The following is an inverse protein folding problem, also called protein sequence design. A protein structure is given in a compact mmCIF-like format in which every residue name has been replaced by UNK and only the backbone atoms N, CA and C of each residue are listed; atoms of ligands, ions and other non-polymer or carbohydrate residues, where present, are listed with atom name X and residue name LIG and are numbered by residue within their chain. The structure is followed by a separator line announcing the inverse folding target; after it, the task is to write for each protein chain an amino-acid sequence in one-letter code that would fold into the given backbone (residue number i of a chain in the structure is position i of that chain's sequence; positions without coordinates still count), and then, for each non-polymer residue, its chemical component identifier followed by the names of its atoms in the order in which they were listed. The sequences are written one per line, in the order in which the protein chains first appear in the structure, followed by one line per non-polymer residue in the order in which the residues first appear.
data_IF_791615184225
#
_entry.id   IF_791615184225
#
_cell.length_a   1.000
_cell.length_b   1.000
_cell.length_c   1.000
_cell.angle_alpha   90.00
_cell.angle_beta   90.00
_cell.angle_gamma   90.00
#
_symmetry.space_group_name_H-M   'P 1'
#
loop_
_entity.id
_entity.type
_entity.pdbx_description
1 polymer ?
#
# COMPACT_ATOMS: atom_id res chain seq x y z
N UNK A 1 32.61 5.13 -19.42
CA UNK A 1 31.85 5.23 -18.43
C UNK A 1 30.35 5.74 -19.18
N UNK A 2 29.43 5.02 -19.10
CA UNK A 2 28.22 5.36 -19.99
C UNK A 2 27.24 6.46 -19.61
N UNK A 3 27.08 7.30 -20.32
CA UNK A 3 26.13 7.65 -20.25
C UNK A 3 24.42 7.27 -20.19
N UNK A 4 23.95 7.26 -19.33
CA UNK A 4 22.66 6.64 -18.97
C UNK A 4 21.39 7.52 -19.74
N UNK A 5 21.24 6.87 -20.75
CA UNK A 5 20.16 7.31 -21.67
C UNK A 5 18.99 7.97 -20.91
N UNK A 6 18.79 9.31 -21.13
CA UNK A 6 18.00 10.00 -20.00
C UNK A 6 16.41 9.43 -19.83
N UNK A 7 15.76 9.10 -20.90
CA UNK A 7 14.83 8.37 -21.60
C UNK A 7 14.34 7.29 -20.47
N UNK A 8 15.43 6.54 -20.46
CA UNK A 8 15.41 5.00 -20.01
C UNK A 8 15.39 5.35 -18.27
N UNK A 9 15.82 6.64 -17.84
CA UNK A 9 16.04 6.82 -16.40
C UNK A 9 14.17 7.65 -15.79
N UNK A 10 14.05 8.49 -16.88
CA UNK A 10 12.37 9.05 -16.50
C UNK A 10 11.21 7.31 -16.99
N UNK A 11 11.60 6.56 -17.62
CA UNK A 11 10.65 5.46 -17.77
C UNK A 11 10.71 4.49 -16.72
N UNK A 12 12.52 4.81 -15.92
CA UNK A 12 11.97 3.84 -14.57
C UNK A 12 11.55 4.95 -13.46
N UNK A 13 11.42 5.80 -13.43
CA UNK A 13 10.70 6.42 -11.91
C UNK A 13 9.17 6.89 -12.20
N UNK A 14 8.58 6.91 -13.88
CA UNK A 14 7.44 6.74 -14.43
C UNK A 14 7.26 5.40 -13.77
N UNK A 15 7.51 4.61 -13.76
CA UNK A 15 7.14 3.16 -13.42
C UNK A 15 7.19 2.49 -11.81
N UNK A 16 7.97 3.17 -10.93
CA UNK A 16 7.77 3.15 -9.56
C UNK A 16 7.12 4.03 -8.97
N UNK A 17 6.88 5.25 -9.44
CA UNK A 17 5.89 5.97 -9.05
C UNK A 17 4.66 6.60 -9.49
N UNK A 18 3.78 5.48 -10.54
CA UNK A 18 3.10 5.51 -11.14
C UNK A 18 1.77 5.90 -10.58
N UNK A 19 1.64 5.10 -9.97
CA UNK A 19 0.24 4.93 -8.97
C UNK A 19 0.47 6.37 -8.28
N UNK A 20 1.64 6.53 -7.31
CA UNK A 20 1.47 8.33 -6.78
C UNK A 20 1.23 9.32 -7.94
N UNK A 21 1.50 9.26 -8.40
CA UNK A 21 1.21 10.45 -9.99
C UNK A 21 0.18 10.33 -10.21
N UNK A 22 -0.66 8.95 -10.55
CA UNK A 22 -2.03 9.09 -10.60
C UNK A 22 -3.49 9.55 -9.83
N UNK A 23 -2.56 9.12 -8.57
CA UNK A 23 -3.38 9.21 -7.61
C UNK A 23 -3.48 10.67 -7.25
N UNK A 24 -2.22 11.49 -7.39
CA UNK A 24 -1.62 13.23 -6.87
C UNK A 24 -2.73 13.52 -8.08
N UNK A 25 -2.89 13.41 -9.40
CA UNK A 25 -3.26 14.43 -10.32
C UNK A 25 -5.12 14.09 -10.13
N UNK A 26 -5.73 12.76 -9.75
CA UNK A 26 -6.96 12.60 -9.18
C UNK A 26 -7.18 13.56 -8.26
N UNK A 27 -6.41 13.43 -7.45
CA UNK A 27 -7.02 14.43 -6.06
C UNK A 27 -6.98 16.08 -6.32
N UNK A 28 -6.05 16.47 -7.58
CA UNK A 28 -5.98 17.66 -7.74
C UNK A 28 -7.34 17.62 -9.07
N UNK A 29 -7.77 16.90 -9.98
CA UNK A 29 -8.60 17.40 -10.77
C UNK A 29 -10.06 17.16 -10.02
N UNK A 30 -10.05 16.52 -9.11
CA UNK A 30 -11.78 16.24 -8.45
C UNK A 30 -12.47 15.09 -9.04
N UNK A 31 -11.69 13.83 -9.91
CA UNK A 31 -11.84 13.17 -10.90
C UNK A 31 -10.71 12.26 -11.79
N UNK A 32 -11.01 10.89 -12.18
CA UNK A 32 -10.34 10.01 -12.71
C UNK A 32 -10.70 10.43 -14.38
N UNK A 33 -11.48 11.36 -14.58
CA UNK A 33 -11.77 10.90 -16.17
C UNK A 33 -11.11 11.89 -17.14
N UNK A 34 -10.07 12.81 -16.68
CA UNK A 34 -8.76 13.40 -17.47
C UNK A 34 -7.80 12.55 -17.17
N UNK A 35 -7.44 11.59 -16.48
CA UNK A 35 -6.43 10.86 -15.91
C UNK A 35 -5.39 10.67 -16.97
N UNK A 36 -6.33 9.70 -18.14
CA UNK A 36 -5.60 8.97 -19.39
C UNK A 36 -4.74 10.27 -19.71
N UNK A 37 -5.42 11.04 -20.82
CA UNK A 37 -5.16 12.18 -21.29
C UNK A 37 -3.94 13.22 -20.49
N UNK A 38 -3.74 13.33 -19.32
CA UNK A 38 -2.78 13.97 -18.42
C UNK A 38 -1.57 13.20 -18.01
N UNK A 39 -1.96 11.97 -17.48
CA UNK A 39 -0.66 11.04 -17.12
C UNK A 39 0.12 10.80 -18.90
N UNK A 40 -0.68 11.20 -19.76
CA UNK A 40 0.25 11.12 -21.42
C UNK A 40 0.69 12.17 -21.56
N UNK A 41 -0.16 13.20 -21.64
CA UNK A 41 1.15 15.07 -21.50
C UNK A 41 2.03 14.65 -20.09
N UNK A 42 1.99 14.43 -19.27
CA UNK A 42 3.44 14.41 -18.04
C UNK A 42 4.55 13.44 -18.45
N UNK A 43 4.16 12.33 -19.29
CA UNK A 43 5.32 11.63 -19.99
C UNK A 43 5.57 11.95 -20.94
N UNK A 44 4.83 13.14 -21.86
CA UNK A 44 5.44 13.79 -23.19
C UNK A 44 6.41 14.38 -22.74
N UNK A 45 5.69 15.58 -21.45
CA UNK A 45 6.82 16.23 -21.04
C UNK A 45 7.98 16.24 -20.25
N UNK A 46 7.84 15.00 -19.64
CA UNK A 46 9.39 14.71 -18.76
C UNK A 46 10.53 14.17 -19.81
N UNK A 47 9.38 13.56 -21.26
CA UNK A 47 10.54 13.23 -21.67
C UNK A 47 11.12 13.92 -23.03
N UNK A 48 10.18 15.49 -22.86
CA UNK A 48 10.71 16.45 -24.24
C UNK A 48 11.60 17.42 -23.17
N UNK A 49 11.21 18.00 -21.77
CA UNK A 49 11.76 18.87 -21.35
C UNK A 49 13.04 18.25 -20.61
N UNK A 50 13.09 17.27 -19.98
CA UNK A 50 13.77 16.67 -19.08
C UNK A 50 15.08 17.15 -18.68
N UNK A 51 15.89 17.60 -19.50
CA UNK A 51 18.01 17.76 -19.37
C UNK A 51 17.73 19.66 -18.83
N UNK A 52 16.91 20.68 -19.13
CA UNK A 52 16.90 21.88 -18.89
C UNK A 52 16.36 21.99 -17.04
N UNK A 53 15.45 21.40 -16.70
CA UNK A 53 14.30 21.15 -15.48
C UNK A 53 15.15 20.67 -14.60
N UNK A 54 15.94 19.52 -15.21
CA UNK A 54 16.51 18.86 -14.15
C UNK A 54 17.17 19.38 -13.51
N UNK A 55 18.77 20.57 -14.17
CA UNK A 55 19.28 21.63 -13.45
C UNK A 55 18.39 21.96 -11.92
N UNK A 56 17.42 22.46 -11.97
CA UNK A 56 17.24 23.25 -11.22
C UNK A 56 16.28 22.36 -10.20
N UNK A 57 15.73 21.10 -10.20
CA UNK A 57 15.21 20.16 -9.66
C UNK A 57 15.94 19.33 -8.40
N UNK A 58 15.40 19.67 -7.26
CA UNK A 58 16.20 18.76 -6.38
C UNK A 58 16.22 17.10 -6.84
N UNK A 59 15.62 16.38 -7.30
CA UNK A 59 15.06 15.27 -7.97
C UNK A 59 14.50 14.87 -9.08
N UNK A 60 14.30 13.72 -9.56
CA UNK A 60 13.65 13.50 -10.54
C UNK A 60 12.01 13.49 -9.95
N UNK A 61 11.74 12.99 -9.18
CA UNK A 61 10.38 12.93 -8.18
C UNK A 61 10.02 14.73 -8.30
N UNK A 62 11.19 15.13 -7.74
CA UNK A 62 10.07 16.30 -7.50
C UNK A 62 9.61 17.14 -8.69
N UNK A 63 10.36 17.18 -9.83
CA UNK A 63 10.29 17.04 -11.49
C UNK A 63 9.10 16.97 -11.57
N UNK A 64 8.78 15.37 -11.56
CA UNK A 64 7.82 15.03 -12.13
C UNK A 64 5.82 14.99 -11.16
N UNK A 65 6.45 15.64 -9.71
CA UNK A 65 5.30 15.97 -9.14
C UNK A 65 5.11 17.43 -9.83
N UNK A 66 5.60 18.30 -9.76
CA UNK A 66 6.01 19.30 -10.60
C UNK A 66 5.27 19.86 -11.48
N UNK A 67 5.71 18.23 -12.65
CA UNK A 67 4.94 19.07 -14.15
C UNK A 67 3.56 18.56 -13.41
N UNK A 68 3.46 17.25 -12.81
CA UNK A 68 1.76 17.02 -12.72
C UNK A 68 1.41 18.09 -12.02
N UNK A 69 1.58 18.84 -11.04
CA UNK A 69 0.47 20.05 -10.59
C UNK A 69 0.32 20.83 -11.24
N UNK A 70 1.34 21.10 -12.70
CA UNK A 70 1.63 22.57 -13.19
C UNK A 70 0.41 21.74 -14.35
N UNK A 71 0.43 20.77 -14.77
CA UNK A 71 -0.11 20.02 -15.89
C UNK A 71 -2.00 20.19 -15.13
N UNK A 72 -2.08 19.62 -13.90
CA UNK A 72 -3.35 19.70 -13.02
C UNK A 72 -4.41 21.20 -12.99
N UNK A 73 -3.21 22.27 -12.44
CA UNK A 73 -3.75 23.35 -12.68
C UNK A 73 -3.75 24.30 -13.81
N UNK A 74 -3.55 23.89 -15.16
CA UNK A 74 -4.01 24.36 -15.67
C UNK A 74 -5.73 23.62 -17.30
N UNK A 75 -5.56 22.52 -16.12
CA UNK A 75 -6.94 21.94 -16.32
C UNK A 75 -7.94 22.28 -15.27
N UNK A 76 -7.74 22.44 -14.19
CA UNK A 76 -8.59 22.83 -13.29
C UNK A 76 -7.97 23.69 -11.72
N UNK A 77 -7.86 25.15 -12.60
CA UNK A 77 -6.77 26.08 -11.95
C UNK A 77 -7.83 26.16 -10.06
N UNK A 78 -9.19 25.81 -10.58
CA UNK A 78 -10.01 25.76 -9.26
C UNK A 78 -10.79 24.27 -8.51
N UNK A 79 -10.03 23.42 -7.72
CA UNK A 79 -11.00 22.33 -7.54
C UNK A 79 -11.90 22.70 -6.24
N UNK A 80 -13.22 22.64 -7.29
CA UNK A 80 -14.05 22.46 -6.22
C UNK A 80 -14.20 21.79 -5.12
N UNK A 81 -14.53 22.07 -3.68
CA UNK A 81 -14.60 21.45 -2.57
C UNK A 81 -15.29 20.33 -2.76
N UNK A 82 -16.89 20.42 -3.18
CA UNK A 82 -17.64 19.37 -3.84
C UNK A 82 -17.33 18.30 -4.53
N UNK A 83 -16.13 18.67 -5.64
CA UNK A 83 -15.39 18.05 -6.45
C UNK A 83 -14.21 16.74 -5.91
N UNK A 84 -13.79 17.15 -5.31
CA UNK A 84 -12.76 16.78 -3.99
C UNK A 84 -13.75 15.61 -2.97
N UNK A 85 -14.65 16.48 -2.38
CA UNK A 85 -15.21 15.60 -1.95
C UNK A 85 -16.25 14.33 -1.87
N UNK A 86 -16.44 14.12 -3.28
CA UNK A 86 -17.33 13.28 -4.10
C UNK A 86 -16.26 11.95 -4.46
N UNK A 87 -14.21 12.21 -4.84
CA UNK A 87 -13.84 11.52 -5.36
C UNK A 87 -14.56 10.07 -4.39
N UNK A 88 -14.14 8.87 -5.50
CA UNK A 88 -14.01 7.48 -4.78
C UNK A 88 -12.94 7.57 -4.21
N UNK A 89 -13.12 7.10 -2.44
CA UNK A 89 -11.81 6.74 -1.82
C UNK A 89 -11.46 5.52 -2.29
N UNK A 90 -10.28 5.08 -2.21
CA UNK A 90 -10.13 3.50 -1.47
C UNK A 90 -10.49 3.27 -0.67
N UNK A 91 -11.07 2.24 -0.30
CA UNK A 91 -11.56 1.78 1.12
C UNK A 91 -10.54 0.92 1.82
N UNK A 92 -9.67 1.70 3.17
CA UNK A 92 -9.32 0.74 3.54
C UNK A 92 -9.96 -0.55 3.97
N UNK A 93 -9.54 -1.63 4.34
CA UNK A 93 -10.16 -3.19 4.57
C UNK A 93 -10.53 -2.69 5.53
N UNK A 94 -11.86 -3.74 5.80
CA UNK A 94 -12.88 -3.87 6.99
C UNK A 94 -12.53 -4.08 8.50
N UNK A 95 -11.13 -3.87 8.58
CA UNK A 95 -10.42 -4.04 9.88
C UNK A 95 -10.69 -2.50 10.71
N UNK A 96 -10.67 -1.68 9.97
CA UNK A 96 -11.16 -0.47 11.02
C UNK A 96 -12.71 0.15 11.36
N UNK A 97 -12.99 0.50 12.32
CA UNK A 97 -14.16 0.63 13.34
C UNK A 97 -15.16 2.01 11.95
N UNK A 98 -16.23 2.19 11.66
CA UNK A 98 -16.34 2.81 10.88
C UNK A 98 -15.90 3.98 11.55
N UNK A 99 -15.99 4.72 12.67
CA UNK A 99 -14.85 6.03 13.18
C UNK A 99 -13.65 6.16 12.56
N UNK A 100 -12.63 4.68 12.30
CA UNK A 100 -11.65 4.97 11.22
C UNK A 100 -11.69 5.80 9.96
N UNK A 101 -12.87 5.47 9.26
CA UNK A 101 -13.38 5.47 7.62
C UNK A 101 -14.25 7.49 7.93
N UNK A 102 -14.61 7.83 8.84
CA UNK A 102 -14.94 9.25 9.66
C UNK A 102 -13.93 9.76 9.77
N UNK A 103 -12.93 9.53 10.49
CA UNK A 103 -11.59 10.17 10.73
C UNK A 103 -10.77 10.46 9.19
N UNK A 104 -10.60 9.35 8.52
CA UNK A 104 -9.85 9.70 7.21
C UNK A 104 -10.82 10.68 6.32
N UNK A 105 -12.46 10.86 6.81
CA UNK A 105 -12.60 11.97 6.08
C UNK A 105 -12.71 13.25 6.34
N UNK A 106 -12.99 13.32 7.67
CA UNK A 106 -12.43 14.58 8.84
C UNK A 106 -11.00 15.27 8.35
N UNK A 107 -9.93 14.31 7.76
CA UNK A 107 -8.67 14.98 7.86
C UNK A 107 -8.15 14.99 6.26
N UNK A 108 -9.08 14.80 5.25
CA UNK A 108 -9.39 14.99 3.65
C UNK A 108 -10.50 16.66 3.87
N UNK A 109 -11.17 16.70 4.33
CA UNK A 109 -12.19 17.79 4.73
C UNK A 109 -11.39 18.98 5.57
N UNK A 110 -10.99 18.50 6.57
CA UNK A 110 -10.82 19.49 7.58
C UNK A 110 -9.64 20.24 7.51
N UNK A 111 -8.81 19.44 6.78
CA UNK A 111 -7.36 20.97 6.67
C UNK A 111 -7.71 21.50 5.45
N UNK A 112 -6.67 23.23 5.60
CA UNK A 112 -6.85 23.82 3.95
C UNK A 112 -6.16 23.20 2.87
N UNK A 113 -6.58 23.69 1.87
CA UNK A 113 -5.95 22.86 0.91
C UNK A 113 -4.34 23.28 0.65
N UNK A 114 -4.12 24.19 0.56
CA UNK A 114 -2.46 24.33 0.77
C UNK A 114 -1.65 23.25 1.86
N UNK A 115 -2.40 23.15 3.00
CA UNK A 115 -2.14 22.27 4.18
C UNK A 115 -2.45 20.54 3.61
N UNK A 116 -3.07 20.91 3.17
CA UNK A 116 -3.59 18.78 2.47
C UNK A 116 -3.02 18.44 1.37
N UNK A 117 -2.46 19.34 0.54
CA UNK A 117 -1.38 19.15 -0.36
C UNK A 117 0.03 18.86 0.38
N UNK A 118 0.29 19.51 0.83
CA UNK A 118 1.56 19.61 1.29
C UNK A 118 1.80 18.41 2.39
N UNK A 119 0.97 17.84 3.07
CA UNK A 119 1.10 16.83 3.86
C UNK A 119 0.66 15.40 3.09
N UNK A 120 0.02 15.55 1.99
CA UNK A 120 -0.13 14.23 0.64
C UNK A 120 1.31 14.08 0.13
N UNK A 121 1.99 15.26 -0.35
CA UNK A 121 3.30 14.78 -1.18
C UNK A 121 4.10 14.45 0.19
N UNK A 122 4.07 15.13 1.53
CA UNK A 122 5.05 14.66 2.19
C UNK A 122 5.09 12.77 2.75
N UNK A 123 3.45 12.61 2.69
CA UNK A 123 3.41 10.93 3.91
C UNK A 123 2.52 10.43 2.78
N UNK A 124 1.97 10.80 1.73
CA UNK A 124 1.24 9.84 0.66
C UNK A 124 2.17 9.83 -0.71
N UNK A 125 3.13 10.75 -0.99
CA UNK A 125 4.16 10.73 -2.09
C UNK A 125 5.63 10.44 -1.57
N UNK A 126 6.08 10.41 -0.05
CA UNK A 126 7.00 10.40 0.30
C UNK A 126 8.54 11.28 -0.38
N UNK A 127 7.99 12.67 0.15
CA UNK A 127 8.82 13.61 -0.57
C UNK A 127 9.42 14.14 0.79
N UNK A 128 10.80 14.95 -0.11
CA UNK A 128 11.37 15.73 1.31
C UNK A 128 10.76 17.10 1.32
N UNK A 129 11.13 18.09 2.17
CA UNK A 129 10.96 19.33 2.12
C UNK A 129 11.18 20.09 1.39
N UNK A 130 12.59 20.12 0.75
CA UNK A 130 13.16 20.84 -0.50
C UNK A 130 12.33 20.47 -1.74
N UNK A 131 11.87 18.98 -2.13
CA UNK A 131 11.14 18.38 -3.17
C UNK A 131 9.72 18.81 -2.93
N UNK A 132 9.18 19.15 -2.25
CA UNK A 132 7.31 19.34 -1.84
C UNK A 132 7.63 21.03 -2.21
N UNK A 133 8.74 21.95 -1.48
CA UNK A 133 8.71 23.51 -1.47
C UNK A 133 9.07 24.13 -3.22
N UNK A 134 10.09 23.09 -3.73
CA UNK A 134 10.05 22.92 -5.41
C UNK A 134 8.67 22.49 -6.46
N UNK A 135 8.05 21.42 -5.74
CA UNK A 135 6.71 21.20 -6.35
C UNK A 135 5.82 22.12 -6.13
N UNK A 136 5.76 23.08 -5.12
CA UNK A 136 4.80 23.95 -4.53
C UNK A 136 4.80 25.17 -4.62
N UNK A 137 6.30 25.61 -4.93
CA UNK A 137 6.85 26.65 -5.34
C UNK A 137 7.05 28.02 -3.84
N UNK A 138 7.02 27.26 -2.83
CA UNK A 138 7.01 27.48 -1.51
C UNK A 138 8.55 27.38 -0.99
N UNK A 139 9.34 28.35 -0.03
CA UNK A 139 10.38 27.96 0.70
C UNK A 139 10.44 26.72 1.44
N UNK A 140 11.64 25.95 1.83
CA UNK A 140 11.37 24.99 3.01
C UNK A 140 10.94 25.57 4.16
N UNK A 141 10.82 26.79 4.62
CA UNK A 141 10.86 26.68 5.89
C UNK A 141 9.59 27.34 6.28
N UNK A 142 8.64 27.75 4.82
CA UNK A 142 6.66 27.70 5.07
C UNK A 142 6.40 26.24 4.72
N UNK A 143 7.48 25.12 4.31
CA UNK A 143 6.81 23.43 3.91
C UNK A 143 6.79 23.25 5.20
N UNK A 144 7.90 23.30 5.95
CA UNK A 144 7.95 22.91 7.51
C UNK A 144 7.15 23.12 8.00
N UNK A 145 6.98 24.41 8.48
CA UNK A 145 6.13 24.93 9.55
C UNK A 145 4.33 24.22 8.79
N UNK A 146 4.38 24.40 7.83
CA UNK A 146 2.75 23.67 7.28
C UNK A 146 2.71 22.30 7.74
N UNK A 147 3.70 21.60 7.67
CA UNK A 147 4.13 19.74 8.26
C UNK A 147 3.66 19.69 9.13
N UNK A 148 4.56 20.86 9.97
CA UNK A 148 4.16 20.69 11.52
C UNK A 148 3.05 21.33 11.81
N UNK A 149 2.75 21.74 11.89
CA UNK A 149 1.07 22.65 12.03
C UNK A 149 -0.10 21.25 11.92
N UNK A 150 -0.05 20.89 10.47
CA UNK A 150 -0.65 20.05 9.91
C UNK A 150 -0.57 18.79 10.40
N UNK A 151 0.21 18.35 11.08
CA UNK A 151 0.39 17.07 11.92
C UNK A 151 0.46 16.92 12.96
N UNK A 152 0.47 17.90 13.56
CA UNK A 152 -0.26 18.58 14.87
C UNK A 152 -1.56 18.48 14.92
N UNK A 153 -2.11 18.84 13.91
CA UNK A 153 -3.80 18.67 13.97
C UNK A 153 -4.51 17.54 13.47
N UNK A 154 -3.47 16.99 12.59
CA UNK A 154 -3.69 15.41 12.47
C UNK A 154 -4.19 14.24 13.51
N UNK A 155 -2.60 14.38 14.98
CA UNK A 155 -2.43 14.28 15.76
C UNK A 155 -3.52 13.85 16.80
N UNK A 156 -3.83 15.06 16.79
CA UNK A 156 -5.06 15.86 17.51
C UNK A 156 -6.40 15.23 17.33
N UNK A 157 -6.66 15.51 16.06
CA UNK A 157 -8.01 14.47 15.75
C UNK A 157 -8.07 13.24 15.97
N UNK A 158 -6.92 12.31 15.78
CA UNK A 158 -6.69 11.03 15.70
C UNK A 158 -7.05 10.59 17.69
N UNK A 159 -6.34 11.64 18.35
CA UNK A 159 -6.91 11.12 19.32
C UNK A 159 -7.93 11.39 19.58
N UNK A 160 -8.83 12.62 19.54
CA UNK A 160 -10.31 12.49 19.91
C UNK A 160 -11.29 11.72 19.31
N UNK A 161 -10.74 11.02 18.19
CA UNK A 161 -11.31 9.35 17.43
C UNK A 161 -10.73 7.90 18.42
N UNK A 162 -10.62 8.35 19.56
CA UNK A 162 -9.96 7.62 20.85
C UNK A 162 -8.43 6.61 20.32
N UNK A 163 -7.87 7.44 19.23
CA UNK A 163 -6.15 6.65 19.28
C UNK A 163 -5.10 7.14 20.01
N UNK A 164 -4.49 5.42 20.61
CA UNK A 164 -3.81 6.23 21.54
C UNK A 164 -2.05 6.39 21.70
N UNK A 165 -1.87 6.17 20.14
CA UNK A 165 -0.53 6.11 18.90
C UNK A 165 -1.08 6.41 17.76
N UNK A 166 -1.33 7.30 17.29
CA UNK A 166 -1.90 7.65 15.79
C UNK A 166 -1.10 7.84 15.27
N UNK A 167 -0.39 6.65 14.45
CA UNK A 167 0.59 6.97 13.31
C UNK A 167 0.25 7.84 11.53
N UNK A 168 1.19 9.20 11.92
CA UNK A 168 0.12 10.18 10.72
C UNK A 168 0.43 9.84 9.94
N UNK A 169 1.76 8.77 8.99
CA UNK A 169 2.23 8.71 7.94
C UNK A 169 1.22 7.82 7.30
N UNK A 170 0.42 6.87 8.01
CA UNK A 170 -0.56 6.04 7.98
C UNK A 170 -1.65 6.77 7.38
N UNK A 171 -2.11 7.83 8.24
CA UNK A 171 -3.20 8.34 8.37
C UNK A 171 -3.14 9.37 7.29
N UNK A 172 -2.42 10.00 7.16
CA UNK A 172 -2.58 10.68 5.77
C UNK A 172 -2.27 10.25 4.55
N UNK A 173 -1.80 9.13 4.60
CA UNK A 173 -1.42 8.04 3.38
C UNK A 173 -2.60 7.48 2.68
N UNK A 174 -3.66 6.91 3.81
CA UNK A 174 -4.68 6.42 3.58
C UNK A 174 -5.79 7.80 3.26
N UNK A 175 -5.61 8.78 3.76
CA UNK A 175 -6.42 10.07 3.47
C UNK A 175 -6.63 10.01 2.02
N UNK A 176 -5.13 10.12 1.48
CA UNK A 176 -4.97 10.73 0.15
C UNK A 176 -4.71 9.33 -0.78
N UNK A 177 -5.78 8.39 -0.71
CA UNK A 177 -5.90 7.64 -1.94
C UNK A 177 -7.35 7.24 -2.72
N UNK A 178 -7.51 8.10 -3.67
CA UNK A 178 -8.57 8.12 -4.89
C UNK A 178 -8.06 6.69 -5.16
N UNK A 179 -9.03 6.43 -6.00
CA UNK A 179 -9.27 5.37 -6.87
C UNK A 179 -8.62 6.23 -8.51
N UNK A 180 -8.07 5.46 -8.90
CA UNK A 180 -7.14 6.14 -10.24
C UNK A 180 -7.58 5.54 -11.68
N UNK A 181 -8.21 4.54 -11.39
CA UNK A 181 -8.94 4.07 -12.72
C UNK A 181 -10.98 4.09 -12.55
N UNK A 182 -11.33 4.22 -13.73
CA UNK A 182 -12.81 3.78 -13.47
C UNK A 182 -12.95 1.80 -13.64
N UNK A 183 -12.41 1.71 -12.48
CA UNK A 183 -12.55 0.19 -11.72
C UNK A 183 -14.03 -0.57 -12.18
N UNK A 184 -14.67 0.38 -12.55
CA UNK A 184 -15.76 -0.19 -13.57
C UNK A 184 -15.60 -1.51 -14.36
N UNK A 185 -14.28 -1.88 -14.69
CA UNK A 185 -13.84 -2.92 -15.12
C UNK A 185 -14.21 -4.33 -14.62
N UNK A 186 -15.68 -4.52 -13.60
CA UNK A 186 -16.22 -5.74 -13.33
C UNK A 186 -15.94 -5.69 -11.71
N UNK A 187 -14.77 -4.86 -11.41
CA UNK A 187 -14.46 -4.79 -9.92
C UNK A 187 -15.43 -3.87 -9.17
N UNK A 188 -16.39 -4.64 -8.73
CA UNK A 188 -17.24 -3.62 -7.61
C UNK A 188 -16.09 -4.92 -5.76
N UNK A 189 -16.07 -3.50 -5.58
CA UNK A 189 -15.10 -4.01 -4.15
C UNK A 189 -16.70 -4.02 -3.47
N UNK A 190 -17.23 -5.33 -3.67
CA UNK A 190 -18.77 -5.47 -2.52
C UNK A 190 -17.87 -7.21 -2.30
N UNK A 191 -17.45 -7.08 -1.45
CA UNK A 191 -16.52 -8.83 -0.95
C UNK A 191 -16.03 -9.77 -1.65
N UNK A 192 -14.72 -8.97 -1.89
CA UNK A 192 -13.90 -10.43 -2.42
C UNK A 192 -13.63 -11.59 -1.06
N UNK A 193 -15.09 -12.40 -1.42
CA UNK A 193 -15.59 -13.30 -0.72
C UNK A 193 -14.30 -14.29 -0.38
N UNK A 194 -13.93 -14.71 1.14
CA UNK A 194 -12.97 -15.67 1.51
C UNK A 194 -13.47 -16.32 0.87
N UNK A 195 -12.80 -17.43 -0.25
CA UNK A 195 -13.19 -18.40 -1.11
C UNK A 195 -12.60 -19.74 -0.07
N UNK A 196 -13.91 -20.15 0.14
CA UNK A 196 -14.39 -20.94 1.66
C UNK A 196 -13.89 -22.37 1.03
N UNK A 197 -12.29 -22.96 1.45
CA UNK A 197 -12.58 -24.29 0.18
C UNK A 197 -12.86 -25.57 1.63
N UNK A 198 -13.55 -26.57 1.16
CA UNK A 198 -14.16 -27.38 2.13
C UNK A 198 -13.13 -28.25 1.98
N UNK A 199 -13.30 -29.08 2.99
CA UNK A 199 -12.40 -30.67 3.11
C UNK A 199 -12.85 -31.08 1.89
N UNK A 200 -11.53 -32.11 1.90
CA UNK A 200 -11.37 -32.82 0.23
C UNK A 200 -11.12 -31.93 -0.47
N UNK A 201 -11.19 -30.10 -1.17
CA UNK A 201 -10.98 -29.59 -1.91
C UNK A 201 -9.32 -29.55 -2.28
N UNK A 202 -9.15 -29.81 -3.64
CA UNK A 202 -7.32 -29.86 -3.79
C UNK A 202 -6.60 -28.53 -4.48
N UNK A 203 -5.85 -27.82 -4.00
CA UNK A 203 -5.56 -26.79 -4.64
C UNK A 203 -3.71 -27.05 -5.05
N UNK A 204 -3.34 -26.50 -5.85
CA UNK A 204 -2.84 -26.82 -7.20
C UNK A 204 -2.57 -27.81 -6.99
N UNK A 205 -2.91 -28.97 -7.76
CA UNK A 205 -3.27 -30.26 -7.88
C UNK A 205 -2.22 -31.00 -7.05
N UNK A 206 -2.00 -30.58 -5.69
CA UNK A 206 -1.26 -31.10 -4.77
C UNK A 206 -1.87 -31.29 -3.24
N UNK A 207 -2.73 -30.09 -2.91
CA UNK A 207 -2.63 -29.88 -1.49
C UNK A 207 -4.45 -30.38 -1.93
N UNK A 208 -4.72 -31.19 -0.39
CA UNK A 208 -5.79 -31.35 0.02
C UNK A 208 -6.39 -30.81 0.81
N UNK A 209 -7.77 -30.09 1.20
CA UNK A 209 -7.75 -29.60 2.16
C UNK A 209 -8.35 -30.53 3.18
N UNK A 210 -7.95 -30.62 4.50
CA UNK A 210 -8.47 -30.94 5.53
C UNK A 210 -9.44 -30.45 6.60
N UNK A 211 -9.28 -29.24 6.62
CA UNK A 211 -9.93 -28.37 7.45
C UNK A 211 -9.30 -26.51 7.44
N UNK A 212 -10.29 -25.78 7.68
CA UNK A 212 -10.01 -24.13 7.78
C UNK A 212 -9.68 -24.17 9.32
N UNK A 213 -8.15 -23.25 9.49
CA UNK A 213 -7.49 -22.78 10.27
C UNK A 213 -8.23 -21.30 11.04
N UNK A 214 -8.03 -20.41 9.57
CA UNK A 214 -8.16 -18.99 10.23
C UNK A 214 -8.48 -18.05 9.11
N UNK A 215 -9.57 -17.48 9.04
CA UNK A 215 -9.76 -16.57 7.77
C UNK A 215 -8.86 -14.81 8.29
N UNK A 216 -7.94 -14.64 7.54
CA UNK A 216 -7.63 -13.38 8.12
C UNK A 216 -8.01 -12.52 7.26
N UNK A 217 -7.53 -11.06 6.97
CA UNK A 217 -8.23 -10.44 6.48
C UNK A 217 -7.67 -10.17 5.04
N UNK A 218 -6.38 -10.88 4.99
CA UNK A 218 -5.94 -10.80 3.58
C UNK A 218 -6.28 -12.62 2.72
N UNK A 219 -5.46 -13.35 3.82
CA UNK A 219 -5.80 -14.46 3.62
C UNK A 219 -6.77 -15.33 4.29
N UNK A 220 -7.24 -16.90 3.66
CA UNK A 220 -7.67 -17.75 4.50
C UNK A 220 -6.40 -19.02 4.67
N UNK A 221 -6.40 -19.53 5.72
CA UNK A 221 -4.93 -20.43 5.86
C UNK A 221 -6.00 -21.62 6.27
N UNK A 222 -5.62 -22.82 5.98
CA UNK A 222 -6.20 -24.36 6.26
C UNK A 222 -5.23 -24.72 5.97
N UNK A 223 -5.38 -26.23 7.11
CA UNK A 223 -4.55 -27.20 6.79
C UNK A 223 -5.23 -27.71 5.88
N UNK A 224 -3.97 -28.26 5.37
CA UNK A 224 -3.63 -29.62 4.20
C UNK A 224 -2.83 -30.92 4.00
N UNK A 225 -3.26 -31.87 3.49
CA UNK A 225 -2.47 -33.08 2.98
C UNK A 225 -1.67 -32.69 1.99
N UNK A 226 -0.40 -32.83 2.29
CA UNK A 226 0.50 -33.01 0.64
C UNK A 226 0.21 -34.26 0.06
N UNK A 227 -0.59 -34.18 -0.79
CA UNK A 227 -0.75 -35.37 -1.80
C UNK A 227 1.02 -36.19 -2.51
N UNK A 228 1.76 -35.41 -2.31
CA UNK A 228 2.81 -35.85 -2.81
C UNK A 228 4.01 -36.79 -1.26
N UNK A 229 3.50 -36.31 -0.05
CA UNK A 229 4.34 -36.21 1.15
C UNK A 229 3.36 -37.44 1.77
N UNK A 230 2.53 -38.40 1.66
CA UNK A 230 1.38 -38.88 2.15
C UNK A 230 1.60 -38.98 4.33
N UNK A 231 0.88 -38.18 4.67
CA UNK A 231 0.91 -38.29 6.25
C UNK A 231 1.75 -36.78 6.71
N UNK A 232 2.54 -36.43 5.99
CA UNK A 232 3.06 -34.74 5.96
C UNK A 232 1.16 -33.66 5.68
N UNK A 233 1.05 -32.99 7.08
CA UNK A 233 0.39 -31.70 6.49
C UNK A 233 1.61 -30.69 6.73
N UNK A 234 0.75 -29.26 5.89
CA UNK A 234 0.66 -27.75 5.71
C UNK A 234 -0.36 -26.89 6.11
N UNK A 235 0.41 -26.02 6.41
CA UNK A 235 -0.35 -24.70 6.16
C UNK A 235 -0.91 -24.29 5.29
N UNK A 236 -1.39 -24.17 4.34
CA UNK A 236 -2.05 -23.91 2.93
C UNK A 236 -2.70 -22.34 3.46
N UNK A 237 -2.22 -21.11 2.46
CA UNK A 237 -2.60 -19.89 2.99
C UNK A 237 -3.28 -19.07 1.24
N UNK A 238 -4.39 -18.93 0.84
CA UNK A 238 -4.88 -18.33 -0.35
C UNK A 238 -5.14 -17.14 -0.03
N UNK A 239 -5.17 -16.33 -0.98
CA UNK A 239 -5.44 -14.57 -0.49
C UNK A 239 -7.01 -14.45 -1.60
N UNK A 240 -7.63 -13.26 -0.26
CA UNK A 240 -9.05 -13.38 -0.88
C UNK A 240 -8.97 -12.64 -2.08
N UNK A 241 -8.27 -11.92 -2.45
CA UNK A 241 -8.17 -11.15 -3.79
C UNK A 241 -7.65 -12.21 -5.23
N UNK A 242 -8.50 -12.17 -5.93
CA UNK A 242 -8.72 -12.87 -7.40
C UNK A 242 -7.81 -11.74 -7.95
N UNK A 243 -6.29 -11.56 -9.13
CA UNK A 243 -5.61 -11.27 -9.73
C UNK A 243 -5.17 -12.00 -10.91
N UNK A 244 -6.22 -11.19 -11.94
CA UNK A 244 -5.76 -11.78 -13.40
C UNK A 244 -4.61 -11.30 -14.11
N UNK A 245 -4.48 -10.18 -14.32
CA UNK A 245 -3.37 -9.12 -14.26
C UNK A 245 -2.08 -9.43 -14.05
N UNK A 246 -0.97 -9.84 -15.16
CA UNK A 246 0.32 -10.26 -15.28
C UNK A 246 1.40 -9.58 -14.14
N UNK A 247 1.30 -8.45 -14.09
CA UNK A 247 2.18 -7.52 -13.37
C UNK A 247 1.72 -7.85 -12.18
N UNK A 248 0.41 -7.75 -11.33
CA UNK A 248 0.06 -7.24 -10.49
C UNK A 248 0.53 -9.09 -9.66
N UNK A 249 0.28 -10.43 -10.24
CA UNK A 249 0.89 -11.54 -10.27
C UNK A 249 2.29 -11.81 -10.21
N UNK A 250 2.99 -10.90 -11.32
CA UNK A 250 4.58 -11.09 -10.79
C UNK A 250 5.27 -10.55 -9.65
N UNK A 251 3.87 -9.23 -9.42
CA UNK A 251 4.44 -8.45 -8.23
C UNK A 251 4.53 -9.21 -6.64
N UNK A 252 3.18 -10.18 -6.31
CA UNK A 252 2.96 -10.72 -4.92
C UNK A 252 3.74 -11.66 -5.12
N UNK A 253 4.02 -12.45 -6.35
CA UNK A 253 5.37 -13.31 -6.19
C UNK A 253 6.34 -12.74 -6.13
N UNK A 254 6.84 -11.79 -6.75
CA UNK A 254 8.19 -11.17 -5.61
C UNK A 254 8.00 -10.69 -4.56
N UNK A 255 6.89 -10.26 -4.04
CA UNK A 255 7.28 -9.75 -2.54
C UNK A 255 7.48 -11.22 -2.23
N UNK A 256 6.59 -12.54 -2.31
CA UNK A 256 6.79 -14.04 -1.65
C UNK A 256 8.14 -14.29 -1.65
N UNK A 257 9.28 -13.98 -2.92
CA UNK A 257 10.19 -14.46 -3.05
C UNK A 257 11.15 -13.85 -1.65
N UNK A 258 11.13 -12.67 -1.77
CA UNK A 258 11.34 -12.03 -0.77
C UNK A 258 11.62 -11.65 0.27
N UNK A 259 10.30 -12.70 1.09
CA UNK A 259 9.78 -12.94 2.19
C UNK A 259 10.84 -14.18 2.63
N UNK A 260 10.84 -15.28 1.50
CA UNK A 260 11.84 -16.49 1.52
C UNK A 260 12.99 -16.43 1.50
N UNK A 261 13.61 -14.88 1.09
CA UNK A 261 14.70 -15.03 1.02
C UNK A 261 15.85 -14.57 2.56
N UNK A 262 14.65 -14.35 3.76
CA UNK A 262 15.16 -14.69 5.06
C UNK A 262 15.45 -15.48 5.38
N UNK A 263 16.99 -15.81 5.47
CA UNK A 263 17.40 -17.01 5.91
C UNK A 263 17.37 -16.85 7.67
N UNK A 264 16.58 -17.26 8.44
CA UNK A 264 16.64 -17.02 9.75
C UNK A 264 15.60 -18.53 10.60
N UNK A 265 16.13 -19.20 11.54
CA UNK A 265 15.22 -20.31 12.18
C UNK A 265 13.80 -20.04 13.01
N UNK A 266 13.65 -18.50 13.02
CA UNK A 266 12.86 -18.86 13.48
C UNK A 266 11.29 -17.80 13.21
N UNK A 267 11.84 -18.05 11.32
CA UNK A 267 11.09 -17.31 10.33
C UNK A 267 10.46 -18.31 9.41
N UNK A 268 9.42 -18.13 9.02
CA UNK A 268 8.53 -19.21 8.58
C UNK A 268 8.80 -19.14 7.60
N UNK A 269 9.76 -20.47 6.50
CA UNK A 269 9.62 -20.64 5.14
C UNK A 269 8.56 -21.12 3.94
N UNK A 270 8.60 -20.85 2.77
CA UNK A 270 7.33 -20.64 2.24
C UNK A 270 8.00 -22.43 1.45
N UNK A 271 6.98 -23.10 1.43
CA UNK A 271 7.15 -24.74 0.58
C UNK A 271 6.97 -25.29 -0.94
N UNK A 272 5.89 -24.19 -0.94
CA UNK A 272 5.56 -24.15 -2.35
C UNK A 272 4.38 -22.60 -2.45
N UNK A 273 4.45 -21.97 -3.98
CA UNK A 273 3.60 -21.58 -4.02
C UNK A 273 2.77 -21.74 -5.36
N UNK A 274 1.37 -20.87 -5.86
CA UNK A 274 0.92 -21.30 -6.99
C UNK A 274 -0.68 -20.44 -6.87
N UNK A 275 -0.89 -21.00 -8.28
CA UNK A 275 -2.65 -20.05 -8.50
C UNK A 275 -3.31 -21.27 -8.03
N UNK A 276 -4.64 -20.40 -7.96
CA UNK A 276 -5.95 -21.41 -7.55
C UNK A 276 -7.37 -20.40 -7.72
N UNK A 277 -8.19 -20.56 -8.80
CA UNK A 277 -9.13 -19.75 -8.90
C UNK A 277 -8.79 -18.14 -9.59
N UNK A 278 -7.46 -17.82 -9.86
CA UNK A 278 -7.03 -16.29 -9.86
C UNK A 278 -6.36 -15.91 -8.61
N UNK A 279 -6.44 -16.66 -7.63
CA UNK A 279 -5.84 -16.35 -6.43
C UNK A 279 -4.38 -16.93 -6.20
N UNK A 280 -3.23 -16.28 -5.71
CA UNK A 280 -2.09 -16.50 -4.93
C UNK A 280 -2.31 -17.45 -3.51
N UNK A 281 -1.87 -18.98 -3.74
CA UNK A 281 -1.92 -19.52 -2.22
C UNK A 281 -0.45 -19.69 -2.03
N UNK A 282 -0.15 -20.02 -0.99
CA UNK A 282 1.03 -20.81 -0.30
C UNK A 282 1.19 -21.84 0.03
N UNK A 283 2.35 -22.52 0.88
CA UNK A 283 2.36 -23.64 1.54
C UNK A 283 3.25 -23.25 2.40
N UNK A 284 3.20 -23.94 3.90
CA UNK A 284 4.25 -23.91 4.74
C UNK A 284 4.43 -24.64 5.74
N UNK A 285 5.20 -25.03 6.30
CA UNK A 285 5.28 -26.08 7.14
C UNK A 285 4.68 -26.42 8.17
N UNK A 286 3.78 -27.69 8.53
CA UNK A 286 2.66 -27.60 10.07
C UNK A 286 3.27 -27.33 11.32
N UNK A 287 3.82 -26.24 12.30
CA UNK A 287 4.55 -26.48 13.58
C UNK A 287 3.49 -26.98 14.42
N UNK A 288 3.47 -27.39 15.55
CA UNK A 288 2.78 -28.13 16.42
C UNK A 288 3.36 -27.26 17.48
N UNK A 289 1.67 -26.12 18.42
CA UNK A 289 2.32 -25.65 18.82
C UNK A 289 1.09 -24.48 19.71
N UNK A 290 1.13 -23.40 20.23
CA UNK A 290 -0.22 -22.76 20.75
C UNK A 290 0.80 -21.30 20.64
N UNK A 291 -0.18 -20.22 19.89
CA UNK A 291 0.30 -19.21 19.62
C UNK A 291 1.57 -18.27 21.30
N UNK A 292 1.99 -17.43 20.94
CA UNK A 292 2.63 -17.09 22.15
C UNK A 292 1.70 -15.90 23.09
N UNK A 293 1.22 -15.31 22.50
CA UNK A 293 0.15 -14.48 23.02
C UNK A 293 -1.11 -15.27 23.73
N UNK A 294 -1.27 -16.47 23.95
CA UNK A 294 -2.30 -17.31 24.73
C UNK A 294 -1.31 -18.24 25.54
N UNK A 295 -0.19 -18.24 25.30
CA UNK A 295 0.89 -18.41 26.87
C UNK A 295 1.18 -17.63 27.52
N UNK A 296 0.78 -16.26 26.90
CA UNK A 296 1.33 -15.03 27.60
C UNK A 296 0.24 -14.85 28.71
N UNK A 297 -1.02 -14.71 27.96
CA UNK A 297 -2.43 -14.54 28.86
C UNK A 297 -2.92 -15.27 29.72
N UNK A 298 -2.42 -16.45 29.38
CA UNK A 298 -3.22 -17.69 30.44
C UNK A 298 -2.34 -17.63 31.51
N UNK A 299 -0.29 -17.54 31.58
CA UNK A 299 0.19 -17.59 32.60
C UNK A 299 1.24 -16.38 32.95
N UNK A 300 1.81 -15.65 31.66
CA UNK A 300 2.54 -14.86 31.82
C UNK A 300 3.89 -15.74 30.76
N UNK A 301 5.14 -14.86 31.44
CA UNK A 301 6.08 -15.57 30.91
C UNK A 301 7.48 -15.27 32.51
N UNK A 302 7.99 -16.04 32.36
CA UNK A 302 9.17 -16.11 33.84
C UNK A 302 10.68 -15.51 32.50
N UNK A 303 11.53 -14.77 33.19
CA UNK A 303 12.62 -13.91 32.66
C UNK A 303 13.23 -15.02 32.09
N UNK A 304 13.14 -16.16 32.74
CA UNK A 304 14.07 -17.05 31.81
C UNK A 304 13.91 -17.82 30.21
N UNK A 305 12.31 -17.76 30.74
CA UNK A 305 11.57 -18.35 29.14
C UNK A 305 11.20 -17.14 28.20
N UNK A 306 11.11 -16.03 28.40
CA UNK A 306 11.64 -14.76 27.40
C UNK A 306 13.09 -14.80 27.26
N UNK A 307 13.93 -15.13 27.16
CA UNK A 307 15.47 -14.87 26.95
C UNK A 307 15.17 -16.15 26.16
N UNK A 308 14.61 -17.59 26.33
CA UNK A 308 14.69 -18.33 25.83
C UNK A 308 13.90 -18.89 24.18
N UNK A 309 12.99 -17.51 24.67
CA UNK A 309 12.08 -17.59 22.95
C UNK A 309 12.45 -16.27 22.17
N UNK A 310 12.64 -15.53 22.66
CA UNK A 310 13.23 -14.25 22.25
C UNK A 310 14.77 -14.35 21.83
N UNK A 311 15.87 -15.26 22.31
CA UNK A 311 17.03 -15.05 22.38
C UNK A 311 17.25 -15.44 20.87
N UNK A 312 16.62 -16.47 20.32
CA UNK A 312 16.94 -16.99 18.76
C UNK A 312 16.38 -16.00 17.99
N UNK A 313 15.41 -15.02 18.35
CA UNK A 313 14.25 -14.26 17.39
C UNK A 313 15.62 -13.55 17.17
N UNK A 314 16.40 -12.99 18.04
CA UNK A 314 17.04 -11.75 17.87
C UNK A 314 18.58 -11.74 17.03
N UNK A 315 18.66 -13.33 16.70
CA UNK A 315 20.18 -13.73 16.04
C UNK A 315 20.49 -14.11 15.04
#
# INVERSE_FOLDING_TARGET
MSESNPSRVIDRLLRQDEEGLKMYLVCRLGGAEELPRLYGELRGALGRGGSADLAHAPSLKSLAYATARRLALATAPELAKEAFASLEWMRTPERESPAYGELLDRIRLGLDSPTAEILELRYARALTEDEIGYVIGRRPSEVNSAIASGTQWVLELARSFGSVDPDVELLVRDSFRPLTSADSSGYVPGRAQALRLAPGAIVGGRFEIQSSLETGSVTSSYLAGDMNMPGQSVILRVFHDPTSAVSARMGLVKKLTLVDSVDHPSVEHTLAHGWHQDRLWYATPWYRGQPLRELVERRGLSPLEAVEIFGPIAR
#
